data_IF_354236737895
#
_entry.id   IF_354236737895
#
_cell.length_a   1.000
_cell.length_b   1.000
_cell.length_c   1.000
_cell.angle_alpha   90.00
_cell.angle_beta   90.00
_cell.angle_gamma   90.00
#
_symmetry.space_group_name_H-M   'P 1'
#
loop_
_entity.id
_entity.type
_entity.pdbx_description
1 polymer ?
#
# COMPACT_ATOMS: atom_id res chain seq x y z
N UNK A 1 -15.53 -18.80 2.03
CA UNK A 1 -15.29 -17.33 1.03
C UNK A 1 -17.01 -17.15 1.52
N UNK A 2 -17.09 -15.72 1.72
CA UNK A 2 -18.75 -15.34 1.75
C UNK A 2 -18.34 -13.91 0.76
N UNK A 3 -19.68 -13.41 -0.10
CA UNK A 3 -19.98 -12.49 -0.70
C UNK A 3 -19.53 -11.04 0.44
N UNK A 4 -19.21 -10.36 0.34
CA UNK A 4 -19.40 -9.09 0.96
C UNK A 4 -19.53 -7.91 0.65
N UNK A 5 -19.88 -6.35 0.99
CA UNK A 5 -19.74 -5.38 0.37
C UNK A 5 -19.62 -4.76 1.69
N UNK A 6 -18.42 -3.90 2.20
CA UNK A 6 -17.67 -3.23 3.23
C UNK A 6 -18.87 -1.97 3.20
N UNK A 7 -18.99 -1.54 2.09
CA UNK A 7 -20.46 -0.26 2.36
C UNK A 7 -21.44 -0.90 2.74
N UNK A 8 -21.93 -2.07 2.85
CA UNK A 8 -23.41 -2.54 3.38
C UNK A 8 -23.30 -2.42 5.06
N UNK A 9 -23.05 -1.83 5.87
CA UNK A 9 -23.53 -1.97 7.23
C UNK A 9 -24.50 -3.38 7.66
N UNK A 10 -25.60 -3.46 6.79
CA UNK A 10 -25.97 -4.50 7.77
C UNK A 10 -25.76 -5.54 6.76
N UNK A 11 -24.60 -6.17 5.77
CA UNK A 11 -24.00 -6.84 5.38
C UNK A 11 -22.69 -7.41 6.26
N UNK A 12 -22.50 -6.36 7.22
CA UNK A 12 -21.65 -6.47 8.05
C UNK A 12 -21.77 -6.99 9.25
N UNK A 13 -23.02 -6.34 9.76
CA UNK A 13 -23.86 -6.97 11.00
C UNK A 13 -24.24 -8.33 10.79
N UNK A 14 -24.55 -8.84 9.75
CA UNK A 14 -25.28 -10.51 9.62
C UNK A 14 -23.80 -11.23 9.63
N UNK A 15 -22.63 -11.01 8.82
CA UNK A 15 -21.24 -11.04 8.35
C UNK A 15 -21.09 -11.36 10.10
N UNK A 16 -20.76 -10.46 11.09
CA UNK A 16 -20.04 -10.88 12.68
C UNK A 16 -20.91 -11.73 13.07
N UNK A 17 -22.45 -11.28 13.25
CA UNK A 17 -23.66 -12.38 13.82
C UNK A 17 -23.55 -14.56 13.45
N UNK A 18 -23.59 -14.22 12.01
CA UNK A 18 -23.03 -15.43 11.67
C UNK A 18 -21.69 -16.06 11.81
N UNK A 19 -20.83 -15.37 11.98
CA UNK A 19 -19.24 -16.11 11.98
C UNK A 19 -18.63 -16.10 13.39
N UNK A 20 -19.62 -15.41 14.39
CA UNK A 20 -18.87 -15.40 15.70
C UNK A 20 -17.75 -14.74 16.03
N UNK A 21 -16.86 -13.95 15.18
CA UNK A 21 -15.90 -13.99 14.61
C UNK A 21 -15.20 -12.81 16.08
N UNK A 22 -14.12 -13.73 16.22
CA UNK A 22 -13.34 -12.54 17.36
C UNK A 22 -12.18 -11.58 17.61
N UNK A 23 -11.80 -12.05 16.01
CA UNK A 23 -10.64 -10.74 15.41
C UNK A 23 -11.39 -10.60 13.66
N UNK A 24 -10.96 -9.31 13.53
CA UNK A 24 -11.34 -8.70 11.97
C UNK A 24 -10.04 -7.94 11.92
N UNK A 25 -9.74 -8.41 10.48
CA UNK A 25 -8.27 -7.74 9.65
C UNK A 25 -9.20 -6.63 8.67
N UNK A 26 -8.85 -5.73 8.65
CA UNK A 26 -9.79 -5.10 7.34
C UNK A 26 -8.18 -4.59 6.57
N UNK A 27 -8.58 -5.40 5.29
CA UNK A 27 -7.43 -4.98 4.36
C UNK A 27 -7.86 -4.62 3.15
N UNK A 28 -9.16 -4.51 3.04
CA UNK A 28 -10.31 -3.68 2.02
C UNK A 28 -9.69 -2.20 1.76
N UNK A 29 -9.45 -2.25 0.58
CA UNK A 29 -9.90 -0.73 0.19
C UNK A 29 -9.85 -0.57 -1.88
N UNK A 30 -9.96 0.45 -2.08
CA UNK A 30 -9.52 0.75 -3.35
C UNK A 30 -7.89 1.45 -3.13
N UNK A 31 -7.39 -0.07 -3.51
CA UNK A 31 -5.54 0.41 -2.70
C UNK A 31 -4.87 1.06 -3.99
N UNK A 32 -4.96 1.00 -4.95
CA UNK A 32 -4.30 2.08 -6.08
C UNK A 32 -4.32 3.06 -6.29
N UNK A 33 -3.22 3.48 -5.77
CA UNK A 33 -3.54 4.87 -5.52
C UNK A 33 -3.38 5.93 -6.59
N UNK A 34 -2.82 5.34 -8.13
CA UNK A 34 -3.19 6.19 -9.36
C UNK A 34 -4.35 6.68 -9.73
N UNK A 35 -5.22 5.12 -9.32
CA UNK A 35 -6.82 5.68 -9.96
C UNK A 35 -7.71 6.42 -8.56
N UNK A 36 -7.03 6.35 -7.78
CA UNK A 36 -7.90 7.48 -6.74
C UNK A 36 -8.35 9.45 -7.26
N UNK A 37 -7.37 9.36 -8.04
CA UNK A 37 -7.45 10.63 -8.72
C UNK A 37 -8.43 10.51 -9.63
N UNK A 38 -8.77 9.44 -10.50
CA UNK A 38 -9.77 9.65 -11.46
C UNK A 38 -11.22 8.89 -10.61
N UNK A 39 -10.89 8.49 -10.00
CA UNK A 39 -12.19 7.76 -8.74
C UNK A 39 -12.22 8.38 -7.23
N UNK A 40 -11.90 9.27 -7.18
CA UNK A 40 -12.20 10.17 -5.71
C UNK A 40 -13.07 9.72 -4.74
N UNK A 41 -14.60 9.55 -5.27
CA UNK A 41 -15.34 9.54 -4.23
C UNK A 41 -15.58 7.93 -4.16
N UNK A 42 -15.69 7.21 -4.96
CA UNK A 42 -15.33 5.57 -4.95
C UNK A 42 -14.52 5.27 -3.86
N UNK A 43 -12.86 5.85 -4.09
CA UNK A 43 -11.97 5.53 -2.87
C UNK A 43 -12.19 5.99 -1.54
N UNK A 44 -13.19 7.41 -1.16
CA UNK A 44 -13.78 7.66 -0.28
C UNK A 44 -14.77 6.81 0.37
N UNK A 45 -15.51 6.12 -0.37
CA UNK A 45 -16.52 5.62 0.15
C UNK A 45 -15.71 4.49 0.66
N UNK A 46 -14.96 3.55 0.01
CA UNK A 46 -14.72 1.84 0.45
C UNK A 46 -13.49 2.08 1.28
N UNK A 47 -12.45 3.25 0.85
CA UNK A 47 -11.39 3.05 1.78
C UNK A 47 -11.49 3.98 2.91
N UNK A 48 -12.11 4.88 3.43
CA UNK A 48 -12.85 5.74 4.02
C UNK A 48 -13.97 5.12 4.99
N UNK A 49 -15.32 5.33 4.54
CA UNK A 49 -16.24 5.21 5.35
C UNK A 49 -16.40 3.61 5.15
N UNK A 50 -16.12 2.53 4.39
CA UNK A 50 -16.54 1.30 4.60
C UNK A 50 -15.60 1.07 6.11
N UNK A 51 -14.65 1.19 6.39
CA UNK A 51 -14.11 0.54 7.63
C UNK A 51 -15.39 1.42 9.05
N UNK A 52 -15.45 2.35 8.72
CA UNK A 52 -16.67 2.74 9.98
C UNK A 52 -17.37 2.24 10.15
N UNK A 53 -18.14 1.08 8.92
CA UNK A 53 -19.03 0.68 8.66
C UNK A 53 -19.12 -1.28 9.55
N UNK A 54 -17.57 -1.77 9.60
CA UNK A 54 -16.99 -2.74 10.22
C UNK A 54 -16.95 -2.06 11.79
N UNK A 55 -16.68 -0.86 11.98
CA UNK A 55 -16.10 -0.14 13.25
C UNK A 55 -17.49 -0.50 14.18
N UNK A 56 -18.56 0.32 13.60
CA UNK A 56 -20.23 0.29 14.05
C UNK A 56 -20.80 -0.91 14.25
N UNK A 57 -21.09 -2.00 13.17
CA UNK A 57 -21.01 -3.28 13.68
C UNK A 57 -20.70 -4.01 14.63
N UNK A 58 -19.26 -4.05 14.98
CA UNK A 58 -18.77 -4.79 15.35
C UNK A 58 -19.18 -3.59 17.21
N UNK A 59 -19.70 -2.71 17.00
CA UNK A 59 -20.02 -1.68 18.29
C UNK A 59 -21.43 -2.47 18.91
N UNK A 60 -21.99 -2.74 17.40
CA UNK A 60 -23.86 -3.30 17.83
C UNK A 60 -23.56 -4.88 18.24
N UNK A 61 -22.64 -5.83 17.92
CA UNK A 61 -22.93 -7.01 17.30
C UNK A 61 -21.92 -7.65 18.92
N UNK A 62 -20.58 -6.87 18.91
CA UNK A 62 -19.75 -7.32 19.72
C UNK A 62 -18.85 -6.68 20.20
N UNK A 63 -19.13 -5.53 21.04
CA UNK A 63 -17.29 -4.82 21.17
C UNK A 63 -16.12 -5.50 21.59
N UNK A 64 -16.60 -6.36 22.08
CA UNK A 64 -15.08 -7.47 22.62
C UNK A 64 -14.13 -7.83 20.91
N UNK A 65 -14.59 -8.09 20.09
CA UNK A 65 -13.44 -8.08 18.85
C UNK A 65 -12.98 -7.03 18.59
N UNK A 66 -11.59 -7.95 18.69
CA UNK A 66 -10.44 -6.89 17.99
C UNK A 66 -10.35 -6.96 16.99
N UNK A 67 -10.30 -5.49 16.60
CA UNK A 67 -10.21 -5.03 15.06
C UNK A 67 -9.03 -4.40 14.50
N UNK A 68 -8.16 -4.63 13.56
CA UNK A 68 -7.45 -4.56 13.00
C UNK A 68 -7.74 -3.48 11.66
N UNK A 69 -6.81 -2.45 11.62
CA UNK A 69 -7.12 -1.46 10.28
C UNK A 69 -5.47 -1.08 9.85
N UNK A 70 -5.70 -1.65 8.42
CA UNK A 70 -4.58 -1.53 7.66
C UNK A 70 -4.45 -0.10 7.05
N UNK A 71 -3.79 0.69 7.81
CA UNK A 71 -3.48 2.33 7.65
C UNK A 71 -2.21 1.90 6.24
N UNK A 72 -1.70 3.30 5.81
CA UNK A 72 -0.45 3.32 4.98
C UNK A 72 0.49 4.50 5.30
N UNK A 73 1.36 4.21 5.10
CA UNK A 73 2.58 5.16 4.58
C UNK A 73 2.24 6.36 3.95
N UNK A 74 1.52 5.78 2.85
CA UNK A 74 0.62 7.33 2.23
C UNK A 74 -0.04 8.47 2.87
N UNK A 75 -0.32 8.22 4.29
CA UNK A 75 -1.22 9.17 5.34
C UNK A 75 -0.09 10.27 5.53
N UNK A 76 1.65 10.02 5.81
CA UNK A 76 2.50 10.48 5.74
C UNK A 76 3.04 11.58 4.56
N UNK A 77 2.29 11.08 3.13
CA UNK A 77 2.17 12.30 2.09
C UNK A 77 4.08 12.92 1.89
N UNK A 78 3.68 14.52 2.06
CA UNK A 78 4.45 15.69 2.33
C UNK A 78 5.17 15.13 3.39
N UNK A 79 6.15 14.62 3.38
CA UNK A 79 6.53 14.16 4.79
C UNK A 79 7.18 15.35 5.36
N UNK A 80 6.94 15.01 7.12
CA UNK A 80 7.06 16.17 7.93
C UNK A 80 8.26 15.70 8.65
N UNK A 81 8.58 14.07 8.63
CA UNK A 81 10.08 14.34 9.45
C UNK A 81 11.03 12.94 9.05
N UNK A 82 11.76 12.60 9.02
CA UNK A 82 12.71 11.51 8.41
C UNK A 82 13.42 10.58 9.84
N UNK A 83 13.43 9.39 10.11
CA UNK A 83 12.02 8.56 9.14
C UNK A 83 10.37 8.90 9.66
N UNK A 84 9.80 8.52 9.18
CA UNK A 84 8.66 8.73 9.56
C UNK A 84 8.30 7.61 10.89
N UNK A 85 7.62 7.88 11.76
CA UNK A 85 7.14 7.29 13.16
C UNK A 85 5.50 7.35 13.58
N UNK A 86 5.13 6.91 14.21
CA UNK A 86 3.50 6.70 14.64
C UNK A 86 3.33 8.09 15.10
N UNK A 87 4.00 9.55 15.62
CA UNK A 87 3.36 10.40 16.09
C UNK A 87 3.69 11.55 15.34
N UNK A 88 4.55 10.79 13.80
CA UNK A 88 5.23 12.17 12.73
C UNK A 88 3.58 12.43 12.11
N UNK A 89 3.42 14.07 11.88
CA UNK A 89 2.54 14.35 11.50
C UNK A 89 2.12 14.22 10.20
N UNK A 90 0.93 13.62 9.91
CA UNK A 90 0.09 13.56 8.17
C UNK A 90 -0.08 14.68 7.28
N UNK A 91 0.15 14.46 6.06
CA UNK A 91 -0.08 15.61 5.06
C UNK A 91 -0.27 14.95 4.02
N UNK A 92 -1.19 13.92 3.88
CA UNK A 92 -1.52 13.10 2.65
C UNK A 92 -1.66 13.42 1.37
N UNK A 93 -1.29 13.05 0.14
CA UNK A 93 -0.89 13.43 -1.00
C UNK A 93 -1.76 13.17 -2.33
N UNK A 94 -2.57 12.18 -2.01
CA UNK A 94 -3.57 11.65 -3.12
C UNK A 94 -5.03 11.26 -1.87
N UNK A 95 -5.90 11.30 -2.64
CA UNK A 95 -7.29 10.97 -2.98
C UNK A 95 -7.32 9.40 -1.46
N UNK A 96 -6.20 8.71 -1.90
CA UNK A 96 -6.29 7.25 -1.18
C UNK A 96 -5.77 7.73 -0.03
N UNK A 97 -4.60 8.48 0.41
CA UNK A 97 -4.26 8.52 1.83
C UNK A 97 -5.14 9.47 2.46
N UNK A 98 -6.17 10.93 2.29
CA UNK A 98 -6.93 11.19 2.80
C UNK A 98 -7.67 10.24 3.34
N UNK A 99 -8.00 9.33 2.08
CA UNK A 99 -9.34 8.28 2.45
C UNK A 99 -9.05 7.10 3.95
N UNK A 100 -7.55 6.66 3.53
CA UNK A 100 -6.91 5.87 4.69
C UNK A 100 -6.52 6.70 6.38
N UNK A 101 -6.58 7.66 5.58
CA UNK A 101 -6.49 8.69 7.08
C UNK A 101 -7.39 8.85 7.55
N UNK A 102 -8.49 8.87 7.18
CA UNK A 102 -10.33 8.90 7.84
C UNK A 102 -10.54 7.73 8.19
N UNK A 103 -9.88 6.16 8.07
CA UNK A 103 -10.42 5.45 8.35
C UNK A 103 -9.77 4.95 9.82
N UNK A 104 -8.39 5.59 9.98
CA UNK A 104 -7.31 5.67 10.65
C UNK A 104 -7.63 6.46 11.95
N UNK A 105 -8.05 7.63 11.77
CA UNK A 105 -8.98 8.34 12.68
C UNK A 105 -9.88 7.96 13.33
N UNK A 106 -10.91 7.51 12.60
CA UNK A 106 -12.08 6.67 13.14
C UNK A 106 -11.36 5.32 14.14
N UNK A 107 -10.56 4.75 13.74
CA UNK A 107 -10.17 3.64 14.48
C UNK A 107 -9.79 3.96 16.12
N UNK A 108 -8.62 5.22 15.97
CA UNK A 108 -8.99 5.49 17.50
C UNK A 108 -10.08 6.43 17.85
N UNK A 109 -11.06 6.90 17.18
CA UNK A 109 -12.07 7.43 17.76
C UNK A 109 -13.14 6.59 18.50
N UNK A 110 -13.40 5.35 17.39
CA UNK A 110 -13.81 3.94 18.43
C UNK A 110 -13.01 3.49 19.94
N UNK A 111 -11.80 3.31 19.37
CA UNK A 111 -10.76 3.12 20.85
C UNK A 111 -11.09 3.90 21.81
N UNK A 112 -11.16 5.34 21.56
CA UNK A 112 -11.27 5.94 22.88
C UNK A 112 -12.36 6.38 23.23
N UNK A 113 -13.33 6.25 22.05
CA UNK A 113 -15.17 6.52 22.80
C UNK A 113 -15.93 5.69 23.04
N UNK A 114 -15.69 4.11 22.39
CA UNK A 114 -16.54 2.90 22.63
C UNK A 114 -15.76 2.05 23.23
N UNK A 115 -14.43 2.03 23.38
CA UNK A 115 -13.25 1.38 24.43
C UNK A 115 -13.46 -0.18 23.27
N UNK A 116 -13.49 0.14 22.16
CA UNK A 116 -13.72 -1.30 21.09
C UNK A 116 -11.73 -1.48 21.47
N UNK A 117 -11.18 -2.65 20.83
CA UNK A 117 -9.97 -2.96 20.57
C UNK A 117 -9.39 -2.71 19.16
N UNK A 118 -9.39 -1.55 19.12
CA UNK A 118 -8.70 -0.76 18.02
C UNK A 118 -7.86 -0.42 17.20
N UNK A 119 -6.99 -1.54 16.85
CA UNK A 119 -5.37 -1.21 16.54
C UNK A 119 -5.23 -1.17 14.77
N UNK A 120 -4.15 -0.45 14.27
CA UNK A 120 -3.93 0.24 13.17
C UNK A 120 -2.56 -0.03 12.98
N UNK A 121 -2.38 -0.76 11.85
CA UNK A 121 -0.83 -0.55 11.39
C UNK A 121 -0.70 0.09 10.09
N UNK A 122 0.54 1.51 10.42
CA UNK A 122 0.93 2.06 9.25
C UNK A 122 1.67 1.62 8.51
N UNK A 123 1.49 0.73 7.42
CA UNK A 123 2.39 0.00 6.87
C UNK A 123 3.24 0.67 5.56
N UNK A 124 3.92 0.41 5.59
CA UNK A 124 4.78 0.76 4.25
C UNK A 124 4.85 -0.14 3.40
N UNK A 125 5.45 -0.07 2.27
CA UNK A 125 5.40 -1.04 1.34
C UNK A 125 5.41 -2.20 1.39
N UNK A 126 5.03 -3.49 0.90
CA UNK A 126 5.32 -4.61 1.53
C UNK A 126 4.64 -5.56 0.07
N UNK A 127 5.62 -6.25 -0.42
CA UNK A 127 5.55 -7.16 -1.56
C UNK A 127 5.72 -8.62 -1.67
N UNK A 128 5.19 -9.53 -2.77
CA UNK A 128 4.96 -11.05 -2.83
C UNK A 128 4.84 -11.62 -3.92
N UNK A 129 5.37 -12.33 -4.23
CA UNK A 129 5.41 -12.78 -5.56
C UNK A 129 3.71 -13.09 -6.29
N UNK A 130 3.23 -12.64 -5.11
CA UNK A 130 1.47 -12.24 -5.32
C UNK A 130 0.90 -11.31 -5.44
N UNK A 131 1.90 -10.41 -5.77
CA UNK A 131 1.63 -8.42 -5.89
C UNK A 131 1.06 -8.06 -6.93
N UNK A 132 -0.41 -7.65 -7.23
CA UNK A 132 -0.83 -7.22 -8.50
C UNK A 132 0.01 -6.59 -9.48
N UNK A 133 -0.32 -6.87 -10.48
CA UNK A 133 0.44 -6.34 -11.75
C UNK A 133 0.24 -4.98 -11.82
N UNK A 134 -0.79 -4.12 -11.05
CA UNK A 134 -0.77 -2.62 -11.14
C UNK A 134 0.27 -2.18 -10.63
N UNK A 135 0.22 -2.81 -9.66
CA UNK A 135 1.83 -2.18 -8.80
C UNK A 135 3.54 -2.50 -9.25
N UNK A 136 3.82 -1.56 -8.74
CA UNK A 136 5.43 -1.13 -9.81
C UNK A 136 6.02 -2.42 -9.69
N UNK A 137 6.68 -3.05 -8.58
CA UNK A 137 7.56 -4.27 -8.12
C UNK A 137 6.89 -5.37 -9.31
N UNK A 138 6.19 -5.72 -9.27
CA UNK A 138 5.31 -6.73 -10.00
C UNK A 138 5.07 -5.88 -11.26
N UNK A 139 4.89 -4.51 -11.95
CA UNK A 139 5.46 -4.82 -13.35
C UNK A 139 6.11 -4.79 -13.77
N UNK A 140 7.39 -4.16 -13.08
CA UNK A 140 8.70 -4.77 -13.50
C UNK A 140 9.26 -5.96 -13.52
N UNK A 141 9.22 -6.64 -12.84
CA UNK A 141 9.54 -8.34 -12.48
C UNK A 141 8.87 -8.99 -13.36
N UNK A 142 7.30 -8.38 -13.81
CA UNK A 142 6.49 -9.58 -14.72
C UNK A 142 7.27 -8.83 -16.34
N UNK A 143 7.33 -7.78 -16.92
CA UNK A 143 7.61 -7.32 -17.57
C UNK A 143 9.42 -7.51 -18.14
N UNK A 144 10.12 -7.75 -17.00
CA UNK A 144 11.59 -7.67 -17.66
C UNK A 144 11.63 -9.27 -17.64
N UNK A 145 10.38 -10.21 -17.08
CA UNK A 145 10.23 -11.77 -17.62
C UNK A 145 9.74 -11.84 -18.96
N UNK A 146 8.91 -11.02 -19.11
CA UNK A 146 8.29 -10.99 -20.38
C UNK A 146 9.83 -10.62 -21.46
N UNK A 147 10.29 -9.45 -21.10
CA UNK A 147 11.57 -8.84 -22.38
C UNK A 147 12.46 -10.25 -22.17
N UNK A 148 12.85 -10.59 -21.12
CA UNK A 148 14.05 -12.19 -21.38
C UNK A 148 12.91 -12.88 -22.21
N UNK A 149 11.68 -13.35 -22.37
CA UNK A 149 11.45 -14.47 -23.09
C UNK A 149 10.65 -13.77 -24.49
N UNK A 150 11.29 -12.71 -24.86
CA UNK A 150 10.60 -12.14 -26.52
C UNK A 150 9.41 -11.80 -26.36
N UNK A 151 8.45 -11.79 -25.21
CA UNK A 151 6.86 -11.42 -25.68
C UNK A 151 6.73 -10.07 -24.89
N UNK A 152 7.81 -9.13 -24.86
CA UNK A 152 7.42 -7.55 -24.50
C UNK A 152 8.88 -6.94 -24.63
N UNK A 153 9.08 -5.74 -25.54
CA UNK A 153 10.08 -5.26 -26.35
C UNK A 153 10.30 -4.22 -25.08
N UNK A 154 9.52 -3.58 -24.13
CA UNK A 154 9.71 -2.37 -23.51
C UNK A 154 9.16 -2.21 -22.32
N UNK A 155 9.14 -1.86 -21.04
CA UNK A 155 8.60 -1.53 -19.76
C UNK A 155 8.71 0.34 -19.97
N UNK A 156 7.62 0.68 -19.43
CA UNK A 156 7.36 2.11 -19.16
C UNK A 156 7.07 2.23 -17.91
N UNK A 157 7.69 3.46 -17.40
CA UNK A 157 7.59 3.45 -15.86
C UNK A 157 7.57 4.91 -15.54
N UNK A 158 7.37 5.76 -14.31
CA UNK A 158 7.35 6.98 -13.91
C UNK A 158 8.51 7.67 -13.39
N UNK A 159 8.62 8.07 -12.59
CA UNK A 159 9.49 8.36 -11.51
C UNK A 159 10.43 7.31 -11.27
N UNK A 160 11.87 7.48 -11.65
CA UNK A 160 12.61 6.82 -11.11
C UNK A 160 13.23 6.76 -9.84
N UNK A 161 13.08 7.86 -9.62
CA UNK A 161 14.06 8.44 -8.63
C UNK A 161 13.00 8.34 -6.88
N UNK A 162 12.02 7.78 -7.46
CA UNK A 162 10.90 7.72 -6.40
C UNK A 162 11.65 6.58 -5.56
N UNK A 163 11.65 6.73 -3.95
CA UNK A 163 12.29 6.62 -2.63
C UNK A 163 11.41 5.88 -2.08
N UNK A 164 11.22 4.44 -1.66
CA UNK A 164 10.19 3.57 -1.05
C UNK A 164 11.09 2.82 -0.44
N UNK A 165 10.29 2.40 1.15
CA UNK A 165 10.48 0.95 2.08
C UNK A 165 9.44 -0.09 1.03
N UNK A 166 10.42 -0.76 0.53
CA UNK A 166 10.37 -2.16 0.51
C UNK A 166 10.25 -2.94 1.09
N UNK A 167 8.90 -3.76 2.36
CA UNK A 167 9.67 -5.30 2.90
C UNK A 167 8.80 -6.05 2.37
N UNK A 168 8.60 -7.63 3.34
CA UNK A 168 8.31 -8.92 2.71
C UNK A 168 7.21 -9.21 3.38
N UNK A 169 6.10 -9.36 2.64
CA UNK A 169 4.59 -9.21 2.77
C UNK A 169 4.17 -9.89 4.44
N UNK A 170 5.04 -11.37 4.48
CA UNK A 170 4.85 -12.41 5.27
C UNK A 170 5.46 -11.65 6.67
N UNK A 171 6.09 -10.77 6.96
CA UNK A 171 6.49 -10.13 8.03
C UNK A 171 5.70 -9.27 8.39
N UNK A 172 5.22 -8.80 7.82
CA UNK A 172 3.89 -7.36 7.72
C UNK A 172 3.02 -8.45 8.19
N UNK A 173 2.73 -9.12 7.59
CA UNK A 173 1.23 -10.13 7.81
C UNK A 173 0.99 -10.51 9.27
N UNK A 174 2.68 -11.30 9.73
CA UNK A 174 2.96 -11.34 11.24
C UNK A 174 2.69 -9.82 12.05
N UNK A 175 3.08 -8.70 11.60
CA UNK A 175 3.08 -7.84 12.58
C UNK A 175 1.55 -7.48 12.52
N UNK A 176 0.87 -7.81 11.77
CA UNK A 176 -0.75 -7.45 11.82
C UNK A 176 -1.36 -8.45 13.27
N UNK A 177 -0.82 -9.74 13.27
CA UNK A 177 -1.21 -10.64 13.92
C UNK A 177 -1.10 -9.97 15.22
N UNK A 178 0.44 -9.85 15.37
CA UNK A 178 0.87 -9.53 16.53
C UNK A 178 0.64 -8.19 17.59
N UNK A 179 0.07 -7.64 16.72
CA UNK A 179 -0.91 -6.24 17.24
C UNK A 179 -1.98 -6.58 17.60
N UNK A 180 -2.40 -7.55 17.24
CA UNK A 180 -4.24 -7.43 17.66
C UNK A 180 -3.96 -9.22 18.84
N UNK A 181 -2.44 -9.08 19.16
CA UNK A 181 -2.45 -10.01 19.92
C UNK A 181 -1.91 -9.00 21.61
N UNK A 182 -1.67 -7.99 21.80
CA UNK A 182 -0.89 -6.85 22.38
C UNK A 182 -1.99 -6.58 23.65
N UNK A 183 -1.78 -6.13 24.81
CA UNK A 183 -2.38 -6.27 25.83
C UNK A 183 -3.23 -5.05 25.68
N UNK A 184 -2.87 -3.97 24.89
CA UNK A 184 -3.78 -2.90 24.80
C UNK A 184 -3.45 -2.34 23.45
N UNK A 185 -4.62 -1.87 22.55
CA UNK A 185 -4.86 -1.18 21.65
C UNK A 185 -3.97 0.23 20.67
N UNK A 186 -3.37 -0.09 19.89
CA UNK A 186 -2.37 1.31 19.34
C UNK A 186 -1.94 1.36 18.43
N UNK A 187 -1.82 2.36 17.90
CA UNK A 187 -1.15 2.18 16.03
C UNK A 187 0.23 2.46 15.82
N UNK A 188 0.88 1.57 14.99
CA UNK A 188 1.81 0.74 15.00
C UNK A 188 2.54 1.04 13.50
N UNK A 189 3.91 1.76 13.40
CA UNK A 189 4.62 1.86 11.76
C UNK A 189 5.10 0.18 12.01
N UNK A 190 5.30 0.03 10.66
CA UNK A 190 5.84 -1.66 10.27
C UNK A 190 6.15 -0.83 8.67
N UNK A 191 7.90 -0.92 8.94
CA UNK A 191 8.68 -0.47 7.89
C UNK A 191 10.30 -1.50 7.67
N UNK A 192 10.89 -0.70 7.14
CA UNK A 192 12.01 -1.88 7.62
C UNK A 192 13.02 -1.04 7.37
N UNK A 193 13.37 0.18 7.68
CA UNK A 193 14.31 1.50 7.71
C UNK A 193 14.96 1.55 6.53
N UNK A 194 14.83 0.91 5.34
CA UNK A 194 15.88 0.99 3.89
C UNK A 194 14.67 1.25 3.08
N UNK A 195 15.49 2.29 2.29
CA UNK A 195 15.06 2.81 0.66
C UNK A 195 15.56 2.33 -0.11
N UNK A 196 15.01 1.83 -1.35
CA UNK A 196 15.25 1.65 -2.88
C UNK A 196 14.60 2.57 -3.93
N UNK A 197 15.46 3.43 -4.84
CA UNK A 197 14.71 3.70 -6.11
C UNK A 197 14.24 2.43 -6.94
N UNK A 198 13.21 3.18 -7.73
CA UNK A 198 12.47 2.41 -8.81
C UNK A 198 13.77 2.12 -9.23
N UNK A 199 14.59 3.29 -9.48
CA UNK A 199 15.64 2.35 -10.97
C UNK A 199 16.83 1.30 -9.89
N UNK A 200 17.25 1.46 -8.78
CA UNK A 200 17.85 0.47 -8.25
C UNK A 200 16.94 -1.30 -8.59
N UNK A 201 15.80 -1.14 -7.98
CA UNK A 201 14.76 -1.94 -8.10
C UNK A 201 14.42 -2.59 -9.64
N UNK A 202 14.69 -1.79 -10.57
CA UNK A 202 14.89 -2.55 -12.28
C UNK A 202 16.26 -3.26 -12.21
N UNK A 203 16.82 -2.64 -11.54
CA UNK A 203 18.70 -2.82 -12.13
C UNK A 203 18.60 -4.47 -11.07
N UNK A 204 18.22 -4.49 -9.80
CA UNK A 204 17.79 -5.95 -9.27
C UNK A 204 17.28 -6.50 -10.33
N UNK A 205 15.89 -6.19 -10.40
CA UNK A 205 15.24 -7.44 -11.88
C UNK A 205 15.72 -7.89 -12.86
N UNK A 206 16.52 -6.87 -13.58
CA UNK A 206 17.32 -7.43 -14.64
C UNK A 206 18.23 -8.10 -14.79
N UNK A 207 19.11 -8.04 -13.12
CA UNK A 207 20.57 -8.66 -12.68
C UNK A 207 19.96 -10.44 -12.20
N UNK A 208 18.52 -10.51 -11.52
CA UNK A 208 17.86 -11.20 -11.75
C UNK A 208 17.34 -12.36 -12.98
N UNK A 209 17.14 -11.77 -13.62
CA UNK A 209 16.68 -12.04 -15.07
C UNK A 209 18.19 -12.72 -16.08
N UNK A 210 19.25 -12.24 -15.73
CA UNK A 210 20.47 -11.88 -16.37
C UNK A 210 20.36 -11.30 -17.76
N UNK A 211 20.00 -10.08 -17.53
CA UNK A 211 20.14 -9.23 -18.07
C UNK A 211 21.29 -7.91 -17.74
N UNK A 212 22.14 -8.09 -18.66
CA UNK A 212 22.99 -6.59 -18.31
C UNK A 212 22.65 -5.63 -19.04
N UNK A 213 22.20 -4.54 -18.31
CA UNK A 213 22.01 -3.27 -18.46
C UNK A 213 22.99 -2.22 -18.26
N UNK A 214 22.52 -1.23 -19.24
CA UNK A 214 23.41 0.47 -18.61
C UNK A 214 21.95 1.53 -18.69
N UNK A 215 22.06 2.13 -17.65
CA UNK A 215 21.09 3.29 -17.79
C UNK A 215 21.54 4.69 -18.80
N UNK A 216 21.61 5.39 -19.46
CA UNK A 216 21.36 6.77 -20.15
C UNK A 216 20.12 7.32 -19.88
N UNK A 217 20.31 8.81 -20.23
CA UNK A 217 19.66 9.71 -20.28
C UNK A 217 19.48 10.29 -18.51
N UNK A 218 18.08 11.52 -18.13
CA UNK A 218 18.07 11.32 -16.89
C UNK A 218 16.79 12.25 -17.43
N UNK A 219 15.86 12.30 -15.50
CA UNK A 219 14.24 12.77 -15.79
C UNK A 219 13.45 12.17 -16.81
N UNK A 220 12.70 12.69 -17.53
CA UNK A 220 12.26 11.63 -18.68
C UNK A 220 12.59 11.41 -19.80
N UNK A 221 13.81 11.76 -20.36
CA UNK A 221 14.76 11.07 -21.46
C UNK A 221 15.45 10.08 -20.86
N UNK A 222 15.24 9.59 -19.31
CA UNK A 222 15.63 8.50 -18.93
C UNK A 222 15.46 7.02 -18.95
N UNK A 223 16.29 6.17 -19.43
CA UNK A 223 15.64 4.93 -19.79
C UNK A 223 17.36 3.82 -19.89
N UNK A 224 17.02 2.43 -20.24
CA UNK A 224 17.86 1.02 -19.86
C UNK A 224 17.99 0.79 -21.14
N UNK A 225 19.08 0.28 -21.98
CA UNK A 225 19.44 -0.37 -22.59
C UNK A 225 20.19 -1.92 -22.37
N UNK A 226 19.67 -2.81 -22.72
CA UNK A 226 20.09 -4.09 -22.63
C UNK A 226 21.30 -4.50 -23.48
N UNK A 227 22.74 -4.48 -22.66
CA UNK A 227 23.90 -4.33 -23.55
C UNK A 227 24.16 -5.57 -24.19
N UNK A 228 23.49 -6.50 -24.07
CA UNK A 228 23.59 -7.77 -25.39
C UNK A 228 22.82 -7.57 -26.54
N UNK A 229 21.80 -7.16 -26.61
CA UNK A 229 20.92 -6.66 -27.89
C UNK A 229 20.73 -5.21 -28.21
N UNK A 230 21.87 -4.28 -27.61
CA UNK A 230 21.75 -2.74 -27.78
C UNK A 230 20.21 -1.92 -27.83
N UNK A 231 19.34 -2.44 -27.31
CA UNK A 231 17.63 -2.35 -27.45
C UNK A 231 17.29 -1.70 -26.20
N UNK A 232 16.65 -0.16 -25.78
CA UNK A 232 16.46 0.02 -24.99
C UNK A 232 14.83 -0.67 -24.71
N UNK A 233 14.52 -1.33 -23.30
CA UNK A 233 14.31 -2.10 -22.12
C UNK A 233 13.39 -1.71 -21.35
N UNK A 234 13.34 -0.32 -20.95
CA UNK A 234 13.42 0.23 -19.89
C UNK A 234 12.91 1.67 -20.34
N UNK A 235 12.03 2.61 -20.28
CA UNK A 235 11.82 4.34 -20.40
C UNK A 235 11.13 4.68 -19.75
N UNK A 236 11.34 5.99 -19.27
CA UNK A 236 10.40 6.87 -18.69
C UNK A 236 9.08 7.14 -19.22
N UNK A 237 8.05 7.31 -18.85
CA UNK A 237 6.90 7.96 -19.60
C UNK A 237 5.90 8.45 -18.73
N UNK A 238 5.81 9.84 -19.10
CA UNK A 238 5.41 11.01 -17.92
C UNK A 238 3.84 10.64 -17.83
N UNK A 239 3.64 10.11 -18.41
CA UNK A 239 1.57 9.74 -18.25
C UNK A 239 1.45 8.36 -16.80
N UNK A 240 2.58 8.15 -15.89
CA UNK A 240 3.02 7.58 -14.48
C UNK A 240 3.52 8.30 -13.83
N UNK A 241 3.66 9.35 -13.98
CA UNK A 241 3.67 10.67 -12.83
C UNK A 241 2.77 10.61 -12.16
N UNK A 242 2.61 10.86 -11.14
CA UNK A 242 1.26 10.93 -10.16
C UNK A 242 1.04 12.72 -10.30
N UNK A 243 0.07 13.32 -9.99
CA UNK A 243 -0.23 14.68 -10.03
C UNK A 243 0.26 15.18 -8.77
N UNK A 244 -0.01 14.81 -7.98
CA UNK A 244 1.59 14.57 -6.62
C UNK A 244 2.30 13.83 -5.82
N UNK A 245 3.57 13.75 -6.08
CA UNK A 245 4.63 12.79 -6.38
C UNK A 245 4.17 12.69 -4.18
N UNK A 246 5.33 11.88 -3.92
CA UNK A 246 5.77 11.48 -2.29
C UNK A 246 7.14 10.92 -2.78
N UNK A 247 8.00 11.50 -2.70
CA UNK A 247 9.71 11.32 -3.04
C UNK A 247 10.02 10.65 -2.06
N UNK A 248 9.92 10.62 -0.86
CA UNK A 248 10.61 9.74 0.08
C UNK A 248 9.67 9.09 1.37
N UNK A 249 9.31 7.57 1.56
CA UNK A 249 9.04 7.01 2.81
C UNK A 249 9.70 5.94 3.59
N UNK A 250 10.42 6.51 4.27
CA UNK A 250 10.82 5.41 5.21
C UNK A 250 10.57 5.21 6.39
N UNK A 251 10.56 4.35 7.13
CA UNK A 251 9.79 4.47 8.67
C UNK A 251 10.66 3.52 9.45
#
# INVERSE_FOLDING_TARGET
LVEYDLTDLSASIRLLQRTEATEVYNLAAQSFVGVSFDQPLTTAEITGIGPVNLLEAIRIVNPAIRFYQASTSEMFGKVQAVPQKEDTPFYPRSPYGVAKLYAHWMTINYRESYGIFGTSGILFNHESPLRGQEFVTRKITDSIAKIKLGKQDVVELGNMDAKRDWGFAKDYVEGMWRMLQADEPDSFVLATNRTETVRDFVSLACKAADIAIEWKGSGEDEHAIDLNSGKVIVRVNPKFYRPAEVELLIG
#
